data_IF_747842423357
#
_entry.id   IF_747842423357
#
_cell.length_a   1.000
_cell.length_b   1.000
_cell.length_c   1.000
_cell.angle_alpha   90.00
_cell.angle_beta   90.00
_cell.angle_gamma   90.00
#
_symmetry.space_group_name_H-M   'P 1'
#
loop_
_entity.id
_entity.type
_entity.pdbx_description
1 polymer ?
#
# COMPACT_ATOMS: atom_id res chain seq x y z
N UNK A 1 -42.46 -48.16 13.90
CA UNK A 1 -41.91 -46.61 13.07
C UNK A 1 -40.90 -45.98 14.07
N UNK A 2 -39.79 -46.42 13.86
CA UNK A 2 -39.04 -45.33 13.74
C UNK A 2 -37.94 -44.01 13.58
N UNK A 3 -38.32 -42.87 13.40
CA UNK A 3 -38.23 -41.68 12.99
C UNK A 3 -36.28 -41.42 12.95
N UNK A 4 -35.93 -41.99 12.23
CA UNK A 4 -34.08 -41.08 11.71
C UNK A 4 -33.88 -39.74 11.84
N UNK A 5 -33.42 -39.62 13.27
CA UNK A 5 -32.50 -38.41 13.32
C UNK A 5 -31.67 -38.11 12.61
N UNK A 6 -31.93 -37.52 11.34
CA UNK A 6 -30.68 -36.67 10.47
C UNK A 6 -29.84 -36.00 11.19
N UNK A 7 -28.48 -36.13 11.64
CA UNK A 7 -27.68 -35.26 12.51
C UNK A 7 -27.10 -34.36 10.42
N UNK A 8 -27.92 -33.33 10.76
CA UNK A 8 -27.40 -32.38 10.12
C UNK A 8 -25.59 -31.95 10.34
N UNK A 9 -24.32 -32.34 10.01
CA UNK A 9 -23.18 -31.94 10.40
C UNK A 9 -22.72 -30.43 9.58
N UNK A 10 -23.06 -29.37 11.17
CA UNK A 10 -22.18 -28.23 10.20
C UNK A 10 -20.97 -28.51 9.91
N UNK A 11 -20.73 -28.30 9.15
CA UNK A 11 -19.23 -27.90 7.82
C UNK A 11 -19.30 -26.85 8.26
N UNK A 12 -17.87 -26.89 9.31
CA UNK A 12 -16.68 -26.39 9.99
C UNK A 12 -16.94 -24.98 8.85
N UNK A 13 -17.20 -23.86 8.90
CA UNK A 13 -16.76 -22.66 7.57
C UNK A 13 -15.14 -22.24 8.13
N UNK A 14 -14.16 -22.81 7.30
CA UNK A 14 -12.76 -22.53 7.40
C UNK A 14 -12.47 -20.99 7.51
N UNK A 15 -11.82 -20.61 8.63
CA UNK A 15 -11.44 -19.27 8.57
C UNK A 15 -11.26 -18.73 7.41
N UNK A 16 -11.35 -17.37 7.21
CA UNK A 16 -10.65 -16.25 5.84
C UNK A 16 -9.65 -15.79 6.09
N UNK A 17 -8.60 -16.28 5.46
CA UNK A 17 -7.76 -15.25 5.68
C UNK A 17 -7.17 -13.55 6.17
N UNK A 18 -8.73 -13.26 6.11
CA UNK A 18 -8.43 -11.82 6.17
C UNK A 18 -8.77 -12.34 8.11
N UNK A 19 -9.60 -13.03 8.71
CA UNK A 19 -9.74 -13.67 9.94
C UNK A 19 -8.49 -14.68 10.74
N UNK A 20 -7.84 -14.71 10.26
CA UNK A 20 -6.47 -15.59 10.57
C UNK A 20 -5.70 -14.27 10.87
N UNK A 21 -5.60 -13.66 9.90
CA UNK A 21 -4.44 -12.20 9.91
C UNK A 21 -5.03 -10.97 11.16
N UNK A 22 -6.31 -11.44 11.93
CA UNK A 22 -6.88 -10.88 12.48
C UNK A 22 -7.22 -9.27 11.89
N UNK A 23 -7.89 -8.98 10.93
CA UNK A 23 -8.18 -8.20 9.95
C UNK A 23 -9.57 -7.96 10.13
N UNK A 24 -9.97 -6.75 10.83
CA UNK A 24 -11.51 -6.78 11.12
C UNK A 24 -12.11 -5.72 9.63
N UNK A 25 -11.65 -4.92 9.78
CA UNK A 25 -12.04 -4.13 8.39
C UNK A 25 -11.24 -2.55 8.49
N UNK A 26 -11.15 -2.40 7.10
CA UNK A 26 -10.73 -1.26 6.66
C UNK A 26 -11.59 0.30 7.03
N UNK A 27 -10.95 0.87 8.13
CA UNK A 27 -11.39 2.09 8.93
C UNK A 27 -11.36 3.50 7.38
N UNK A 28 -11.69 4.82 7.79
CA UNK A 28 -11.72 5.83 7.07
C UNK A 28 -10.14 6.35 6.84
N UNK A 29 -9.13 5.80 8.19
CA UNK A 29 -8.29 5.94 8.33
C UNK A 29 -6.85 5.25 7.94
N UNK A 30 -7.34 3.78 8.18
CA UNK A 30 -6.39 3.01 7.88
C UNK A 30 -6.79 1.51 8.14
N UNK A 31 -5.87 0.45 8.72
CA UNK A 31 -6.79 -0.87 9.01
C UNK A 31 -6.79 -1.53 10.43
N UNK A 32 -8.14 -1.77 10.51
CA UNK A 32 -8.36 -2.45 12.43
C UNK A 32 -8.03 -3.79 12.30
N UNK A 33 -6.75 -3.96 13.29
CA UNK A 33 -6.73 -5.66 13.86
C UNK A 33 -6.32 -5.38 14.81
N UNK A 34 -7.12 -6.68 15.54
CA UNK A 34 -7.33 -7.20 16.53
C UNK A 34 -7.86 -5.47 17.70
N UNK A 35 -7.19 -5.15 18.52
CA UNK A 35 -7.45 -4.15 19.22
C UNK A 35 -6.85 -3.03 18.96
N UNK A 36 -5.84 -3.17 18.22
CA UNK A 36 -5.20 -1.52 17.36
C UNK A 36 -6.04 -1.16 15.78
N UNK A 37 -5.46 0.27 15.58
CA UNK A 37 -5.70 0.96 14.20
C UNK A 37 -3.93 0.96 14.01
N UNK A 38 -3.98 0.33 12.25
CA UNK A 38 -2.68 0.50 11.66
C UNK A 38 -2.62 2.02 10.89
N UNK A 39 -2.50 2.85 10.90
CA UNK A 39 -2.04 3.96 9.89
C UNK A 39 -0.79 3.67 9.01
N UNK A 40 -1.13 3.94 7.77
CA UNK A 40 0.17 3.92 6.89
C UNK A 40 0.24 4.96 6.10
N UNK A 41 1.51 5.08 6.21
CA UNK A 41 2.46 6.97 5.33
C UNK A 41 3.32 6.16 4.55
N UNK A 42 2.87 6.57 2.98
CA UNK A 42 3.83 6.61 2.12
C UNK A 42 4.82 7.64 2.61
N UNK A 43 6.32 7.06 1.93
CA UNK A 43 7.41 7.79 2.21
C UNK A 43 8.22 7.81 1.06
N UNK A 44 8.38 9.09 0.43
CA UNK A 44 9.69 9.13 -0.81
C UNK A 44 10.85 8.78 -0.63
N UNK A 45 11.51 7.65 -1.27
CA UNK A 45 12.83 7.27 -0.99
C UNK A 45 13.75 8.98 -1.37
N UNK A 46 14.86 8.89 -0.24
CA UNK A 46 16.07 9.68 -0.83
C UNK A 46 16.69 8.99 -1.48
N UNK A 47 17.51 9.64 -2.53
CA UNK A 47 18.74 9.32 -3.30
C UNK A 47 20.16 9.79 -2.28
N UNK A 48 20.38 8.81 -1.71
CA UNK A 48 21.63 9.38 -0.49
C UNK A 48 23.04 9.42 -1.70
N UNK A 49 23.06 8.99 -2.57
CA UNK A 49 24.02 8.46 -3.56
C UNK A 49 24.54 10.10 -4.46
N UNK A 50 23.68 11.04 -4.69
CA UNK A 50 23.84 12.36 -4.45
C UNK A 50 23.89 13.29 -3.54
N UNK A 51 23.87 12.82 -1.97
CA UNK A 51 24.37 14.02 -0.89
C UNK A 51 25.20 13.82 -0.50
N UNK A 52 25.81 15.03 -0.14
CA UNK A 52 27.11 15.18 0.94
C UNK A 52 26.97 14.05 2.17
N UNK A 53 27.98 13.89 2.56
CA UNK A 53 28.66 13.29 3.96
C UNK A 53 27.09 13.75 5.30
N UNK A 54 28.11 15.14 5.36
CA UNK A 54 27.15 15.89 5.99
C UNK A 54 25.26 15.98 5.85
N UNK A 55 24.80 15.77 4.94
CA UNK A 55 23.37 15.55 3.97
C UNK A 55 23.14 14.82 4.98
N UNK A 56 23.55 13.24 4.64
CA UNK A 56 23.69 12.03 5.13
C UNK A 56 23.50 12.07 6.58
N UNK A 57 23.91 12.95 7.17
CA UNK A 57 24.23 12.53 8.71
C UNK A 57 22.95 13.45 9.48
N UNK A 58 22.55 14.15 8.70
CA UNK A 58 21.48 15.08 8.86
C UNK A 58 20.07 14.17 8.55
N UNK A 59 20.19 13.77 7.55
CA UNK A 59 18.80 13.04 7.35
C UNK A 59 18.85 11.65 8.16
N UNK A 60 19.75 10.89 8.50
CA UNK A 60 20.03 9.69 10.00
C UNK A 60 19.20 10.81 11.11
N UNK A 61 20.18 11.72 11.77
CA UNK A 61 19.37 12.54 12.77
C UNK A 61 17.88 12.37 12.56
N UNK A 62 16.88 13.11 12.06
CA UNK A 62 15.96 13.41 11.59
C UNK A 62 14.91 12.40 11.41
N UNK A 63 15.69 10.85 10.97
CA UNK A 63 14.45 9.72 11.20
C UNK A 63 15.14 8.92 12.39
N UNK A 64 16.07 9.44 13.36
CA UNK A 64 16.42 9.42 14.50
C UNK A 64 15.43 9.82 15.13
N UNK A 65 15.08 11.08 15.15
CA UNK A 65 14.08 11.76 15.86
C UNK A 65 12.86 11.52 15.32
N UNK A 66 12.24 10.67 13.92
CA UNK A 66 10.56 10.39 13.77
C UNK A 66 10.66 9.05 14.92
N UNK A 67 11.57 8.45 15.08
CA UNK A 67 11.46 7.07 15.58
C UNK A 67 11.66 7.25 17.03
N UNK A 68 11.61 8.27 17.89
CA UNK A 68 11.69 8.60 19.33
C UNK A 68 10.54 9.24 19.00
N UNK A 69 9.94 9.96 18.47
CA UNK A 69 8.62 10.49 18.75
C UNK A 69 7.49 10.17 18.49
N UNK A 70 7.62 8.74 17.68
CA UNK A 70 6.54 7.66 17.36
C UNK A 70 6.78 6.72 18.02
N UNK A 71 6.43 6.02 18.83
CA UNK A 71 6.11 4.70 19.53
C UNK A 71 5.42 3.69 19.29
N UNK A 72 6.30 2.44 18.80
CA UNK A 72 5.80 1.15 17.81
C UNK A 72 5.27 2.02 16.43
N UNK A 73 6.21 2.64 15.96
CA UNK A 73 6.53 2.94 14.60
C UNK A 73 7.29 1.46 13.38
N UNK A 74 6.70 0.90 12.97
CA UNK A 74 7.07 -0.21 11.89
C UNK A 74 7.43 0.59 10.27
N UNK A 75 8.67 0.60 9.67
CA UNK A 75 9.58 0.37 8.58
C UNK A 75 9.43 -0.43 7.39
N UNK A 76 8.90 -0.53 6.69
CA UNK A 76 8.39 -1.38 5.50
C UNK A 76 8.79 -1.12 4.73
N UNK A 77 9.70 -1.96 3.84
CA UNK A 77 10.36 -1.92 2.26
C UNK A 77 9.47 -2.44 1.77
N UNK A 78 8.67 -2.24 0.75
CA UNK A 78 7.73 -2.92 -0.59
C UNK A 78 8.20 -2.29 -1.92
N UNK A 79 7.54 -3.59 -2.89
CA UNK A 79 7.45 -2.77 -4.37
C UNK A 79 6.55 -2.16 -4.28
N UNK A 80 7.19 -1.16 -5.66
CA UNK A 80 5.98 -0.34 -5.77
C UNK A 80 4.57 -0.40 -6.08
N UNK A 81 3.45 0.24 -6.09
CA UNK A 81 2.04 -0.45 -6.44
C UNK A 81 1.46 0.23 -7.01
N UNK A 82 2.55 0.85 -8.06
CA UNK A 82 2.16 2.03 -9.20
C UNK A 82 1.49 1.51 -9.98
N UNK A 83 -0.15 2.25 -10.56
CA UNK A 83 -0.78 0.60 -11.51
C UNK A 83 -1.57 2.23 -12.17
N UNK A 84 -0.88 1.83 -13.58
CA UNK A 84 -1.52 2.80 -14.46
C UNK A 84 -2.86 2.31 -15.19
N UNK A 85 -3.37 0.91 -14.50
CA UNK A 85 -4.75 0.22 -15.40
C UNK A 85 -5.91 1.47 -15.86
N UNK A 86 -6.39 2.13 -14.86
CA UNK A 86 -7.26 3.16 -15.14
C UNK A 86 -7.17 4.11 -16.03
N UNK A 87 -5.95 4.45 -16.57
CA UNK A 87 -5.35 5.47 -17.68
C UNK A 87 -5.59 4.38 -18.91
N UNK A 88 -4.73 3.11 -18.94
CA UNK A 88 -4.66 2.43 -19.93
C UNK A 88 -5.95 2.16 -20.49
N UNK A 89 -7.31 1.44 -19.16
CA UNK A 89 -8.35 1.36 -19.54
C UNK A 89 -9.05 2.71 -20.50
N UNK A 90 -8.54 3.88 -20.01
CA UNK A 90 -9.61 5.31 -20.92
C UNK A 90 -8.47 5.08 -21.92
N UNK A 91 -7.38 4.99 -22.32
CA UNK A 91 -6.98 4.54 -23.74
C UNK A 91 -7.37 3.56 -24.91
N UNK A 92 -7.54 2.55 -23.85
CA UNK A 92 -8.09 1.68 -24.41
C UNK A 92 -9.82 1.88 -25.26
N UNK A 93 -10.17 2.60 -24.21
CA UNK A 93 -12.25 2.85 -25.10
C UNK A 93 -11.76 4.34 -25.83
N UNK A 94 -10.58 5.26 -25.72
CA UNK A 94 -10.79 6.31 -27.00
C UNK A 94 -9.71 5.27 -27.72
N UNK A 95 -9.10 4.53 -28.13
CA UNK A 95 -8.60 3.52 -29.07
C UNK A 95 -9.59 3.37 -29.70
N UNK A 96 -10.81 2.23 -29.38
CA UNK A 96 -12.00 1.76 -29.97
C UNK A 96 -13.04 2.75 -30.74
N UNK A 97 -13.18 3.73 -30.02
CA UNK A 97 -13.90 5.12 -30.64
C UNK A 97 -13.09 5.75 -31.64
N UNK A 98 -12.17 6.01 -32.09
CA UNK A 98 -10.79 6.81 -32.42
C UNK A 98 -10.98 6.00 -33.93
N UNK A 99 -11.16 7.12 -35.23
CA UNK A 99 -11.60 6.45 -36.52
C UNK A 99 -10.01 6.88 -37.52
N UNK A 100 -9.57 8.00 -36.73
CA UNK A 100 -8.22 8.60 -37.11
C UNK A 100 -6.76 7.42 -37.13
N UNK A 101 -6.69 6.92 -38.24
CA UNK A 101 -5.53 6.20 -38.55
C UNK A 101 -4.40 6.75 -37.39
N UNK A 102 -4.11 8.50 -37.75
CA UNK A 102 -3.01 8.87 -37.19
C UNK A 102 -3.30 8.86 -35.50
N UNK A 103 -4.00 8.97 -35.65
CA UNK A 103 -4.35 9.37 -33.92
C UNK A 103 -4.52 8.20 -33.42
N UNK A 104 -5.10 6.99 -33.94
CA UNK A 104 -4.63 5.71 -33.06
C UNK A 104 -3.55 5.29 -33.12
N UNK A 105 -2.44 5.75 -33.86
CA UNK A 105 -1.25 5.11 -33.90
C UNK A 105 -0.06 5.81 -32.64
N UNK A 106 -0.39 7.35 -32.32
CA UNK A 106 -0.62 7.87 -31.49
C UNK A 106 -0.91 7.38 -29.87
N UNK A 107 -1.99 6.61 -29.74
CA UNK A 107 -3.12 6.18 -28.84
C UNK A 107 -2.38 4.89 -27.97
N UNK A 108 -1.72 4.04 -29.20
CA UNK A 108 -1.42 2.70 -29.24
C UNK A 108 0.09 2.80 -28.30
N UNK A 109 0.81 3.63 -28.80
CA UNK A 109 2.25 4.37 -28.47
C UNK A 109 2.35 4.95 -27.04
N UNK A 110 0.94 5.52 -26.31
CA UNK A 110 1.36 5.98 -24.92
C UNK A 110 0.73 4.49 -24.54
N UNK A 111 -0.26 4.20 -24.61
CA UNK A 111 -0.35 2.59 -23.96
C UNK A 111 0.54 1.93 -23.87
N UNK A 112 1.80 1.94 -25.02
CA UNK A 112 3.21 0.46 -24.97
C UNK A 112 3.91 1.45 -23.95
N UNK A 113 3.88 2.67 -23.77
CA UNK A 113 4.85 3.91 -23.06
C UNK A 113 3.95 3.88 -21.56
N UNK A 114 2.96 3.17 -21.30
CA UNK A 114 2.59 2.96 -20.14
C UNK A 114 3.05 1.82 -19.74
N UNK A 115 2.96 0.78 -20.18
CA UNK A 115 3.44 -0.96 -20.16
C UNK A 115 4.68 -0.97 -19.46
N UNK A 116 5.57 0.22 -20.56
CA UNK A 116 6.61 0.37 -20.38
C UNK A 116 7.34 0.77 -18.36
N UNK A 117 6.61 1.90 -18.46
CA UNK A 117 6.90 2.46 -17.21
C UNK A 117 6.33 1.82 -15.96
N UNK A 118 5.23 1.08 -16.30
CA UNK A 118 5.01 0.24 -15.24
C UNK A 118 5.72 -0.81 -14.74
N UNK A 119 6.54 -1.45 -15.52
CA UNK A 119 7.67 -2.78 -15.84
C UNK A 119 8.82 -2.05 -15.05
N UNK A 120 9.32 -0.82 -15.17
CA UNK A 120 10.79 -0.02 -14.54
C UNK A 120 9.84 0.49 -13.40
N UNK A 121 8.68 0.71 -13.22
CA UNK A 121 8.29 1.30 -11.74
C UNK A 121 7.78 0.11 -10.57
N UNK A 122 7.32 -0.96 -11.57
CA UNK A 122 7.50 -2.26 -10.17
C UNK A 122 8.60 -3.11 -10.07
N UNK A 123 9.81 -2.49 -10.22
CA UNK A 123 11.32 -2.65 -9.45
C UNK A 123 11.38 -1.78 -8.86
N UNK A 124 10.55 -0.43 -8.55
CA UNK A 124 10.79 0.53 -7.62
C UNK A 124 10.44 0.55 -6.14
N UNK A 125 11.46 0.87 -5.28
CA UNK A 125 10.79 0.34 -3.52
C UNK A 125 10.12 1.46 -3.50
N UNK A 126 8.83 0.63 -2.57
CA UNK A 126 8.11 2.03 -1.75
C UNK A 126 8.52 2.05 -0.12
N UNK A 127 9.04 2.84 0.22
CA UNK A 127 9.12 2.91 2.66
C UNK A 127 7.71 3.00 2.83
N UNK A 128 7.54 2.52 3.52
CA UNK A 128 5.92 2.11 4.33
C UNK A 128 6.32 2.83 6.12
N UNK A 129 5.64 3.70 6.20
CA UNK A 129 5.78 4.18 8.00
C UNK A 129 4.71 3.71 8.15
N UNK A 130 4.40 2.21 9.15
CA UNK A 130 3.13 2.07 9.91
C UNK A 130 3.06 2.26 11.33
N UNK A 131 2.15 3.30 11.84
CA UNK A 131 2.01 3.28 12.91
C UNK A 131 0.74 3.04 13.62
N UNK A 132 0.96 1.65 14.57
CA UNK A 132 -0.08 1.45 15.71
C UNK A 132 -0.49 2.34 16.97
N UNK A 133 -1.52 2.26 16.52
CA UNK A 133 -2.63 3.29 17.57
C UNK A 133 -3.80 2.25 18.29
N UNK A 134 -3.82 2.07 19.78
CA UNK A 134 -4.83 1.75 20.44
C UNK A 134 -6.32 2.17 19.50
N UNK A 135 -6.66 1.18 19.44
CA UNK A 135 -8.77 1.70 19.38
C UNK A 135 -9.14 3.07 20.17
N UNK A 136 -9.38 4.17 18.77
CA UNK A 136 -9.85 4.86 20.10
C UNK A 136 -11.51 5.70 18.96
N UNK A 137 -11.27 6.98 19.42
CA UNK A 137 -12.77 7.32 18.72
C UNK A 137 -12.25 7.97 17.29
N UNK A 138 -13.21 8.26 16.58
CA UNK A 138 -12.70 8.82 15.13
C UNK A 138 -11.93 10.08 14.97
N UNK A 139 -12.41 11.24 15.93
CA UNK A 139 -11.72 11.98 16.26
C UNK A 139 -10.25 12.17 16.91
N UNK A 140 -10.01 10.75 17.75
CA UNK A 140 -8.53 10.75 18.25
C UNK A 140 -7.92 9.98 17.04
N UNK A 141 -8.73 9.23 16.69
CA UNK A 141 -7.41 8.81 15.20
C UNK A 141 -7.56 9.97 14.38
N UNK A 142 -8.03 10.84 14.06
CA UNK A 142 -7.88 11.86 13.09
C UNK A 142 -6.70 13.23 13.94
N UNK A 143 -7.09 13.17 14.78
CA UNK A 143 -5.62 14.28 15.07
C UNK A 143 -4.36 13.47 15.68
N UNK A 144 -4.31 12.06 15.95
CA UNK A 144 -3.17 10.92 15.67
C UNK A 144 -2.41 11.00 14.69
N UNK A 145 -3.66 10.63 13.54
CA UNK A 145 -3.03 10.75 12.95
C UNK A 145 -2.41 11.70 11.55
N UNK A 146 -3.16 13.01 11.67
CA UNK A 146 -2.08 14.08 11.46
C UNK A 146 -1.17 14.81 12.12
N UNK A 147 -1.17 14.43 13.65
CA UNK A 147 0.13 14.62 14.18
C UNK A 147 1.37 13.75 14.08
N UNK A 148 0.87 12.79 13.42
CA UNK A 148 1.86 11.84 13.30
C UNK A 148 3.10 12.11 11.65
N UNK A 149 1.98 12.18 10.92
CA UNK A 149 2.00 12.94 9.60
C UNK A 149 2.62 14.28 9.28
N UNK A 150 2.20 15.24 10.16
CA UNK A 150 2.90 16.62 10.87
C UNK A 150 4.57 16.15 11.49
N UNK A 151 4.93 15.29 11.99
CA UNK A 151 6.07 14.91 13.12
C UNK A 151 6.97 14.40 11.66
N UNK A 152 6.52 13.27 10.80
CA UNK A 152 7.56 13.09 9.90
C UNK A 152 7.91 13.96 8.90
N UNK A 153 6.60 15.18 8.86
CA UNK A 153 7.12 16.30 7.48
C UNK A 153 8.03 17.11 8.13
N UNK A 154 7.88 17.35 9.40
CA UNK A 154 8.60 18.23 10.07
C UNK A 154 10.74 18.07 9.94
N UNK A 155 10.52 16.18 10.13
CA UNK A 155 11.49 15.93 9.85
C UNK A 155 12.68 15.85 8.45
N UNK A 156 11.77 16.40 7.48
CA UNK A 156 11.93 16.79 6.28
C UNK A 156 12.13 15.41 5.13
N UNK A 157 10.80 14.76 5.71
CA UNK A 157 10.96 13.70 4.56
C UNK A 157 9.52 13.80 3.96
N UNK A 158 9.51 13.81 2.48
CA UNK A 158 7.98 13.73 2.10
C UNK A 158 7.44 12.49 2.27
N UNK A 159 5.75 12.56 2.92
CA UNK A 159 5.12 12.03 3.49
C UNK A 159 3.87 11.59 2.84
N UNK A 160 3.32 10.69 2.54
CA UNK A 160 1.77 10.77 2.46
C UNK A 160 1.02 9.94 2.76
N UNK A 161 0.12 10.13 3.61
CA UNK A 161 -0.93 9.46 4.32
C UNK A 161 -1.77 8.32 3.37
N UNK A 162 -1.88 6.97 3.45
CA UNK A 162 -2.28 5.82 2.30
C UNK A 162 -3.99 6.37 2.55
N UNK A 163 -4.72 6.25 1.81
CA UNK A 163 -6.19 6.04 1.82
C UNK A 163 -6.56 4.54 1.56
N UNK A 164 -8.12 4.44 1.92
CA UNK A 164 -8.70 3.24 2.20
C UNK A 164 -8.01 2.51 0.60
N UNK A 165 -8.04 3.14 -0.54
CA UNK A 165 -8.03 2.50 -1.65
C UNK A 165 -6.36 1.86 -2.30
N UNK A 166 -5.41 2.46 -1.55
CA UNK A 166 -4.39 2.51 -1.36
C UNK A 166 -3.55 1.17 -1.12
N UNK A 167 -4.06 1.16 0.49
CA UNK A 167 -4.45 0.31 1.15
C UNK A 167 -4.69 -1.18 0.72
N UNK A 168 -5.78 -1.28 0.40
CA UNK A 168 -6.45 -2.49 -0.69
C UNK A 168 -5.60 -2.91 -1.93
N UNK A 169 -5.08 -1.75 -2.47
CA UNK A 169 -4.35 -2.12 -4.20
C UNK A 169 -3.13 -2.65 -3.31
N UNK A 170 -2.25 -2.38 -1.92
CA UNK A 170 -0.60 -2.39 -1.27
C UNK A 170 -1.11 -4.21 -1.16
N UNK A 171 -2.52 -4.70 -0.44
CA UNK A 171 -2.80 -5.58 0.12
C UNK A 171 -3.00 -6.91 -1.35
N UNK A 172 -3.62 -6.31 -2.08
CA UNK A 172 -3.74 -7.52 -3.11
C UNK A 172 -2.80 -8.04 -4.37
N UNK A 173 -1.63 -6.51 -4.27
CA UNK A 173 -0.25 -7.30 -4.77
C UNK A 173 0.32 -8.26 -4.30
N UNK A 174 0.19 -8.42 -2.46
CA UNK A 174 0.98 -9.34 -1.77
C UNK A 174 0.10 -10.22 -1.40
N UNK A 175 -1.06 -10.23 -1.70
CA UNK A 175 -1.24 -11.51 -1.35
C UNK A 175 -1.62 -12.73 -2.85
N UNK A 176 -1.72 -11.39 -4.04
CA UNK A 176 -1.80 -12.18 -5.32
C UNK A 176 -0.70 -12.59 -6.06
N UNK A 177 0.62 -11.96 -5.69
CA UNK A 177 1.89 -12.76 -6.08
C UNK A 177 2.01 -14.02 -5.53
N UNK A 178 1.52 -15.09 -6.21
CA UNK A 178 2.42 -16.58 -5.78
C UNK A 178 4.11 -16.49 -5.72
N UNK A 179 4.78 -16.24 -4.63
CA UNK A 179 5.70 -16.42 -4.66
C UNK A 179 6.46 -17.37 -5.97
N UNK A 180 7.12 -16.53 -6.78
CA UNK A 180 7.39 -17.08 -7.71
C UNK A 180 8.85 -18.04 -7.36
N UNK A 181 8.86 -19.18 -7.81
CA UNK A 181 9.85 -20.14 -7.55
C UNK A 181 11.26 -19.54 -7.75
N UNK A 182 12.21 -18.98 -6.87
CA UNK A 182 13.71 -18.91 -7.43
C UNK A 182 14.32 -19.57 -8.18
N UNK A 183 13.99 -19.69 -9.07
CA UNK A 183 14.89 -20.86 -10.00
C UNK A 183 16.78 -20.53 -9.52
N UNK A 184 17.21 -21.51 -9.22
CA UNK A 184 18.77 -21.32 -8.48
C UNK A 184 19.05 -22.15 -9.88
N UNK A 185 19.84 -21.65 -10.51
CA UNK A 185 20.63 -22.62 -11.96
C UNK A 185 21.95 -22.45 -11.17
#
# INVERSE_FOLDING_TARGET
MAKAKETRQKKKKGRSVQELLGIKTFTKYGLAVGKHELLFYLVSPTNISVLSHTNIEIKIRHLMMVLSAIPDIEITCTDSSECFDDNKSYLHSRLSEEQNSKVRKIIRKDIDFLDHIQMEMATARQFLFIARLKNAKDKQTFDAANRIEKNISEQGFEVRRMRKTDIKRLSLIHISEPTRPISIS
#
